data_IF_658179362455
#
_entry.id   IF_658179362455
#
_cell.length_a   1.000
_cell.length_b   1.000
_cell.length_c   1.000
_cell.angle_alpha   90.00
_cell.angle_beta   90.00
_cell.angle_gamma   90.00
#
_symmetry.space_group_name_H-M   'P 1'
#
loop_
_entity.id
_entity.type
_entity.pdbx_description
1 polymer ?
#
# COMPACT_ATOMS: atom_id res chain seq x y z
N UNK A 1 20.34 12.26 -6.40
CA UNK A 1 18.49 11.21 -6.33
C UNK A 1 17.73 12.30 -5.77
N UNK A 2 16.54 12.83 -6.62
CA UNK A 2 15.58 13.51 -6.29
C UNK A 2 14.88 13.14 -4.92
N UNK A 3 14.32 11.75 -4.87
CA UNK A 3 13.46 11.03 -4.56
C UNK A 3 14.25 10.56 -3.17
N UNK A 4 14.02 10.91 -1.69
CA UNK A 4 14.67 10.18 -0.96
C UNK A 4 14.21 8.96 -0.81
N UNK A 5 14.60 7.80 -0.04
CA UNK A 5 14.26 6.48 0.25
C UNK A 5 12.85 6.55 1.26
N UNK A 6 12.99 7.53 1.89
CA UNK A 6 11.61 7.65 2.90
C UNK A 6 10.14 8.27 1.74
N UNK A 7 10.63 8.31 0.83
CA UNK A 7 9.80 8.87 -0.27
C UNK A 7 9.01 7.29 -1.08
N UNK A 8 10.23 6.92 -1.27
CA UNK A 8 10.06 5.18 -1.95
C UNK A 8 9.29 4.92 -1.39
N UNK A 9 9.50 4.64 -0.65
CA UNK A 9 9.02 3.55 0.96
C UNK A 9 7.40 3.66 0.99
N UNK A 10 6.78 4.91 0.58
CA UNK A 10 5.74 5.70 0.31
C UNK A 10 4.91 5.11 -0.38
N UNK A 11 5.60 5.79 -1.49
CA UNK A 11 5.13 4.90 -2.56
C UNK A 11 4.71 3.80 -2.52
N UNK A 12 5.33 2.78 -2.11
CA UNK A 12 5.25 1.53 -2.03
C UNK A 12 3.77 1.12 -1.77
N UNK A 13 3.85 1.74 -0.13
CA UNK A 13 2.16 1.53 0.56
C UNK A 13 1.07 1.86 -0.41
N UNK A 14 0.87 2.99 -1.04
CA UNK A 14 -0.58 3.34 -2.27
C UNK A 14 0.15 4.43 -3.30
N UNK A 15 0.97 3.39 -4.45
CA UNK A 15 1.31 3.72 -5.42
C UNK A 15 0.91 4.90 -6.34
N UNK A 16 -0.51 4.80 -6.77
CA UNK A 16 -1.14 5.72 -6.87
C UNK A 16 -1.36 7.05 -6.42
N UNK A 17 -1.19 7.56 -4.95
CA UNK A 17 -0.89 8.44 -4.21
C UNK A 17 0.30 8.73 -4.47
N UNK A 18 1.50 7.89 -4.48
CA UNK A 18 2.65 8.05 -3.99
C UNK A 18 2.91 8.92 -5.79
N UNK A 19 2.41 8.16 -6.96
CA UNK A 19 2.82 8.71 -8.43
C UNK A 19 2.22 9.94 -8.23
N UNK A 20 1.28 10.60 -8.24
CA UNK A 20 0.70 11.14 -8.08
C UNK A 20 1.47 12.64 -7.53
N UNK A 21 1.77 12.04 -6.26
CA UNK A 21 2.66 12.61 -5.27
C UNK A 21 4.06 13.51 -5.98
N UNK A 22 4.66 12.18 -6.56
CA UNK A 22 5.92 12.44 -7.47
C UNK A 22 5.59 13.47 -8.57
N UNK A 23 4.70 13.57 -9.40
CA UNK A 23 4.72 14.47 -10.29
C UNK A 23 4.24 15.49 -10.01
N UNK A 24 3.60 15.70 -8.75
CA UNK A 24 3.38 17.30 -8.04
C UNK A 24 4.78 17.85 -7.52
N UNK A 25 5.82 17.09 -6.63
CA UNK A 25 6.97 17.89 -6.80
C UNK A 25 8.18 17.82 -7.18
N UNK A 26 7.78 17.47 -8.67
CA UNK A 26 8.94 17.17 -9.90
C UNK A 26 7.89 18.67 -10.73
N UNK A 27 7.06 18.93 -10.81
CA UNK A 27 6.50 20.14 -11.62
C UNK A 27 6.72 21.91 -10.91
N UNK A 28 6.60 21.18 -9.34
CA UNK A 28 6.49 22.31 -8.55
C UNK A 28 8.29 22.78 -8.46
N UNK A 29 9.16 21.86 -8.51
CA UNK A 29 10.37 21.74 -9.06
C UNK A 29 11.00 22.40 -10.39
N UNK A 30 10.33 22.35 -11.19
CA UNK A 30 10.70 22.05 -12.39
C UNK A 30 10.43 23.58 -12.56
N UNK A 31 8.78 24.26 -11.79
CA UNK A 31 8.82 25.87 -11.58
C UNK A 31 9.51 26.44 -11.15
N UNK A 32 10.20 25.97 -9.82
CA UNK A 32 11.34 26.83 -9.20
C UNK A 32 12.07 27.16 -10.24
N UNK A 33 12.72 26.19 -11.05
CA UNK A 33 14.16 26.43 -11.99
C UNK A 33 13.84 26.90 -13.06
N UNK A 34 12.74 27.32 -13.27
CA UNK A 34 12.14 28.08 -14.28
C UNK A 34 12.74 29.46 -14.81
N UNK A 35 13.60 29.90 -15.30
CA UNK A 35 14.37 31.27 -15.06
C UNK A 35 13.84 32.27 -16.33
N UNK A 36 12.84 31.39 -17.38
CA UNK A 36 11.97 32.32 -18.40
C UNK A 36 13.22 32.19 -19.47
N UNK A 37 14.29 31.46 -19.55
CA UNK A 37 15.00 30.79 -20.49
C UNK A 37 14.71 29.65 -21.42
N UNK A 38 16.09 29.27 -21.76
CA UNK A 38 15.99 27.86 -22.94
C UNK A 38 16.15 26.89 -21.43
N UNK A 39 15.49 25.80 -22.03
CA UNK A 39 15.75 24.36 -20.68
C UNK A 39 17.65 24.34 -20.56
N UNK A 40 17.77 24.24 -18.98
CA UNK A 40 19.51 23.84 -18.62
C UNK A 40 19.26 21.99 -18.20
N UNK A 41 20.77 22.21 -18.08
CA UNK A 41 21.12 20.60 -18.14
C UNK A 41 20.46 20.26 -16.28
N UNK A 42 20.49 21.02 -15.64
CA UNK A 42 19.68 20.60 -14.37
C UNK A 42 18.44 20.33 -14.64
N UNK A 43 17.57 21.02 -14.90
CA UNK A 43 16.08 20.53 -15.49
C UNK A 43 16.05 19.23 -16.61
N UNK A 44 16.79 19.09 -17.31
CA UNK A 44 16.93 17.89 -17.85
C UNK A 44 17.42 16.60 -17.42
N UNK A 45 18.07 16.54 -16.31
CA UNK A 45 18.60 15.53 -15.78
C UNK A 45 17.48 15.45 -14.49
N UNK A 46 17.12 16.64 -13.88
CA UNK A 46 15.62 16.18 -13.02
C UNK A 46 14.36 15.62 -13.95
N UNK A 47 14.41 15.38 -15.23
CA UNK A 47 12.99 15.20 -15.98
C UNK A 47 13.68 13.65 -16.36
N UNK A 48 14.67 13.57 -16.25
CA UNK A 48 14.93 12.33 -16.73
C UNK A 48 14.94 10.96 -15.44
N UNK A 49 15.62 11.77 -14.51
CA UNK A 49 15.53 11.01 -13.25
C UNK A 49 13.96 10.44 -12.49
N UNK A 50 13.10 11.59 -12.56
CA UNK A 50 11.73 11.87 -12.50
C UNK A 50 10.89 10.70 -13.48
N UNK A 51 11.67 10.87 -14.67
CA UNK A 51 10.41 9.73 -15.48
C UNK A 51 11.00 8.48 -15.58
N UNK A 52 12.03 8.52 -15.16
CA UNK A 52 12.59 7.11 -15.13
C UNK A 52 11.88 6.14 -14.11
N UNK A 53 12.18 7.08 -12.91
CA UNK A 53 11.16 7.12 -11.26
C UNK A 53 9.86 6.18 -11.55
N UNK A 54 9.32 7.30 -12.28
CA UNK A 54 7.81 6.92 -12.13
C UNK A 54 7.43 6.12 -13.17
N UNK A 55 8.28 5.83 -14.47
CA UNK A 55 8.07 4.07 -14.97
C UNK A 55 8.25 3.50 -14.28
N UNK A 56 9.53 3.42 -13.45
CA UNK A 56 9.66 2.03 -12.35
C UNK A 56 8.40 1.97 -11.45
N UNK A 57 7.45 2.89 -11.35
CA UNK A 57 6.72 2.71 -10.19
C UNK A 57 5.23 2.34 -11.40
N UNK A 58 4.69 2.49 -12.22
CA UNK A 58 4.23 2.01 -13.28
C UNK A 58 4.16 0.66 -13.79
N UNK A 59 5.58 0.78 -14.04
CA UNK A 59 5.73 -1.18 -14.42
C UNK A 59 5.66 -2.26 -13.11
N UNK A 60 6.26 -1.80 -11.64
CA UNK A 60 6.23 -2.44 -11.04
C UNK A 60 4.78 -2.98 -10.10
N UNK A 61 4.18 -2.14 -9.98
CA UNK A 61 2.63 -1.82 -9.92
C UNK A 61 1.87 -2.23 -10.64
N UNK A 62 1.53 -2.58 -11.79
CA UNK A 62 1.19 -2.95 -12.81
C UNK A 62 -0.01 -2.04 -12.79
N UNK A 63 0.22 -0.78 -13.17
CA UNK A 63 -0.41 0.21 -13.16
C UNK A 63 -1.42 0.48 -14.56
N UNK A 64 -2.52 0.02 -14.74
CA UNK A 64 -3.00 0.56 -16.27
C UNK A 64 -2.94 2.04 -16.19
N UNK A 65 -1.75 2.60 -17.00
CA UNK A 65 -1.84 4.20 -17.84
C UNK A 65 -0.83 4.40 -18.87
N UNK A 66 -2.16 4.55 -19.77
CA UNK A 66 -1.89 4.36 -21.25
C UNK A 66 -0.57 5.69 -22.03
N UNK A 67 0.29 5.63 -21.02
CA UNK A 67 1.27 6.53 -21.53
C UNK A 67 2.63 6.03 -21.32
N UNK A 68 3.40 5.91 -22.85
CA UNK A 68 4.59 5.58 -22.79
C UNK A 68 6.27 6.63 -22.55
N UNK A 69 6.88 6.33 -21.46
CA UNK A 69 8.08 6.50 -21.56
C UNK A 69 8.33 7.34 -22.79
N UNK A 70 9.19 8.86 -23.45
CA UNK A 70 9.66 9.17 -24.30
C UNK A 70 10.72 8.68 -24.40
N UNK A 71 11.32 8.31 -25.79
CA UNK A 71 12.70 8.05 -26.10
C UNK A 71 13.63 9.43 -26.01
N UNK A 72 14.98 8.64 -26.13
CA UNK A 72 15.75 10.06 -25.92
C UNK A 72 16.62 10.47 -27.41
N UNK A 73 16.36 11.35 -27.30
CA UNK A 73 16.41 12.27 -29.04
C UNK A 73 17.96 12.92 -28.84
N UNK A 74 18.60 13.35 -29.41
CA UNK A 74 19.70 14.54 -29.02
C UNK A 74 19.80 15.57 -28.92
N UNK A 75 18.37 16.54 -28.68
CA UNK A 75 18.14 17.41 -28.74
C UNK A 75 17.73 17.87 -27.58
N UNK A 76 18.03 18.47 -26.45
CA UNK A 76 17.95 19.26 -25.19
C UNK A 76 16.41 19.57 -24.71
N UNK A 77 16.29 20.64 -25.71
CA UNK A 77 14.46 20.90 -25.67
C UNK A 77 13.57 20.21 -25.65
N UNK A 78 13.73 19.08 -27.12
CA UNK A 78 12.97 18.35 -27.38
C UNK A 78 12.75 17.30 -26.50
N UNK A 79 13.70 16.71 -25.46
CA UNK A 79 13.64 16.10 -24.22
C UNK A 79 12.85 16.54 -23.59
N UNK A 80 13.54 18.07 -23.24
CA UNK A 80 13.01 18.41 -21.87
C UNK A 80 11.26 18.57 -22.08
N UNK A 81 10.60 19.40 -23.30
CA UNK A 81 9.75 19.03 -23.50
C UNK A 81 8.66 17.54 -23.68
N UNK A 82 9.16 16.65 -23.79
CA UNK A 82 8.70 14.94 -23.85
C UNK A 82 8.70 14.66 -22.96
N UNK A 83 9.49 15.01 -22.00
CA UNK A 83 9.55 14.22 -20.78
C UNK A 83 8.91 15.38 -19.72
N UNK A 84 8.37 16.22 -19.79
CA UNK A 84 7.73 16.94 -19.05
C UNK A 84 5.95 16.89 -19.21
N UNK A 85 5.93 16.52 -20.84
CA UNK A 85 4.34 16.13 -20.96
C UNK A 85 4.04 14.62 -20.89
N UNK A 86 4.88 13.88 -20.41
CA UNK A 86 5.00 12.39 -20.07
C UNK A 86 4.79 12.97 -18.75
N UNK A 87 5.33 13.31 -18.01
CA UNK A 87 4.79 13.81 -16.05
C UNK A 87 3.52 14.23 -16.28
N UNK A 88 3.38 14.88 -16.84
CA UNK A 88 1.52 15.92 -16.83
C UNK A 88 0.95 14.51 -17.18
N UNK A 89 1.00 13.93 -18.06
CA UNK A 89 -0.15 13.16 -19.09
C UNK A 89 -0.28 12.03 -17.52
N UNK A 90 0.77 11.65 -17.15
CA UNK A 90 1.00 10.35 -15.89
C UNK A 90 -0.07 11.19 -14.95
N UNK A 91 0.48 12.67 -14.90
CA UNK A 91 -0.13 12.74 -13.53
C UNK A 91 -1.80 13.38 -13.58
N UNK A 92 -2.44 13.28 -14.78
CA UNK A 92 -3.92 13.79 -15.27
C UNK A 92 -4.23 12.43 -15.22
N UNK A 93 -3.51 11.14 -16.02
CA UNK A 93 -4.09 9.91 -15.69
C UNK A 93 -4.92 9.45 -14.26
N UNK A 94 -3.86 9.46 -13.38
CA UNK A 94 -3.68 9.38 -11.83
C UNK A 94 -4.59 10.27 -10.90
N UNK A 95 -4.83 11.48 -11.52
CA UNK A 95 -5.35 12.48 -10.66
C UNK A 95 -6.97 12.31 -9.58
N UNK A 96 -7.43 11.99 -10.56
CA UNK A 96 -9.08 11.27 -9.87
C UNK A 96 -9.17 10.04 -9.22
N UNK A 97 -8.01 9.27 -9.25
CA UNK A 97 -8.27 8.30 -8.48
C UNK A 97 -7.72 8.70 -7.12
N UNK A 98 -6.32 9.69 -6.80
CA UNK A 98 -5.51 9.77 -6.62
C UNK A 98 -6.62 11.09 -5.44
N UNK A 99 -7.44 11.84 -5.87
CA UNK A 99 -8.48 12.91 -5.29
C UNK A 99 -9.18 11.68 -4.43
N UNK A 100 -9.75 10.36 -5.04
CA UNK A 100 -10.84 9.75 -4.42
C UNK A 100 -10.13 8.91 -3.24
N UNK A 101 -9.22 8.73 -3.19
CA UNK A 101 -7.91 7.81 -2.27
C UNK A 101 -7.70 8.69 -0.76
N UNK A 102 -7.65 10.12 -1.33
CA UNK A 102 -7.15 11.47 0.25
C UNK A 102 -8.48 11.24 0.60
N UNK A 103 -9.35 11.46 -0.19
CA UNK A 103 -11.09 12.17 0.15
C UNK A 103 -11.56 10.61 1.48
N UNK A 104 -11.16 9.27 0.70
CA UNK A 104 -11.44 8.21 1.96
C UNK A 104 -10.10 7.67 2.84
N UNK A 105 -9.03 8.29 2.56
CA UNK A 105 -8.22 8.46 3.97
C UNK A 105 -8.73 9.57 4.66
N UNK A 106 -9.51 10.69 4.70
CA UNK A 106 -9.53 11.78 5.35
C UNK A 106 -11.16 11.23 5.93
N UNK A 107 -12.10 10.55 5.15
CA UNK A 107 -13.34 10.04 5.88
C UNK A 107 -13.07 9.03 6.99
N UNK A 108 -12.29 7.99 6.82
CA UNK A 108 -12.36 7.16 8.09
C UNK A 108 -11.32 7.49 8.57
N UNK A 109 -10.39 8.53 8.56
CA UNK A 109 -9.76 9.20 9.81
C UNK A 109 -11.29 9.92 10.60
N UNK A 110 -11.71 10.82 9.74
CA UNK A 110 -12.98 11.27 10.76
C UNK A 110 -13.79 10.48 11.13
N UNK A 111 -14.35 9.11 10.67
CA UNK A 111 -15.18 8.25 11.02
C UNK A 111 -14.66 7.58 12.38
N UNK A 112 -13.88 7.15 12.68
CA UNK A 112 -12.88 6.74 13.97
C UNK A 112 -12.82 8.06 15.03
N UNK A 113 -12.63 9.14 14.39
CA UNK A 113 -13.26 10.06 15.32
C UNK A 113 -14.30 10.33 16.33
N UNK A 114 -15.02 10.14 15.06
CA UNK A 114 -16.35 10.38 15.90
C UNK A 114 -17.19 8.62 16.85
N UNK A 115 -17.29 9.44 17.89
CA UNK A 115 -18.22 7.66 18.22
C UNK A 115 -19.41 7.58 17.96
N UNK A 116 -20.19 8.01 17.43
CA UNK A 116 -21.77 8.23 16.72
C UNK A 116 -21.47 7.38 15.42
N UNK A 117 -20.31 6.91 14.60
CA UNK A 117 -20.53 6.55 13.53
C UNK A 117 -20.22 5.04 13.64
N UNK A 118 -21.20 4.18 13.34
CA UNK A 118 -20.69 2.54 12.96
C UNK A 118 -19.08 2.25 12.92
N UNK A 119 -19.35 1.38 13.54
CA UNK A 119 -17.35 1.07 13.66
C UNK A 119 -17.34 -0.05 14.25
N UNK A 120 -16.38 -1.13 14.07
CA UNK A 120 -15.94 -2.58 14.95
C UNK A 120 -15.29 -2.15 15.56
N UNK A 121 -16.28 -3.13 17.04
CA UNK A 121 -15.35 -2.68 18.33
C UNK A 121 -14.89 -4.17 18.55
N UNK A 122 -13.47 -4.26 18.79
CA UNK A 122 -12.58 -5.36 19.09
C UNK A 122 -12.90 -6.07 20.97
N UNK A 123 -13.64 -6.80 21.39
CA UNK A 123 -13.52 -7.17 22.73
C UNK A 123 -12.19 -6.43 23.16
N UNK A 124 -11.78 -6.36 24.56
CA UNK A 124 -10.45 -6.04 25.37
C UNK A 124 -9.92 -7.44 24.92
N UNK A 125 -10.05 -8.63 24.95
CA UNK A 125 -9.69 -10.40 24.66
C UNK A 125 -9.20 -10.14 23.20
N UNK A 126 -10.17 -9.27 22.35
CA UNK A 126 -9.91 -9.89 21.22
C UNK A 126 -8.48 -8.54 20.61
N UNK A 127 -8.59 -7.61 21.43
CA UNK A 127 -7.57 -6.36 21.02
C UNK A 127 -6.38 -7.08 21.32
N UNK A 128 -6.53 -7.71 22.73
CA UNK A 128 -5.14 -8.26 23.36
C UNK A 128 -4.60 -9.37 22.52
N UNK A 129 -5.04 -10.14 21.76
CA UNK A 129 -4.90 -11.32 21.43
C UNK A 129 -3.98 -10.85 19.46
N UNK A 130 -4.88 -9.81 19.15
CA UNK A 130 -4.67 -9.60 17.65
C UNK A 130 -3.08 -9.02 17.79
N UNK A 131 -3.00 -8.09 18.70
CA UNK A 131 -1.28 -7.44 18.94
C UNK A 131 -0.52 -8.44 19.40
N UNK A 132 -0.96 -9.14 20.72
CA UNK A 132 -0.07 -10.56 20.55
C UNK A 132 0.51 -11.74 19.24
N UNK A 133 -0.68 -11.90 18.13
CA UNK A 133 -0.38 -12.10 16.58
C UNK A 133 0.25 -11.56 16.62
N UNK A 134 -0.08 -10.43 15.91
CA UNK A 134 0.78 -9.33 15.23
C UNK A 134 2.64 -9.43 15.27
N UNK A 135 2.83 -9.56 16.99
CA UNK A 135 4.44 -9.70 17.44
C UNK A 135 5.10 -11.01 17.46
N UNK A 136 3.78 -11.99 17.58
CA UNK A 136 4.64 -13.46 17.39
C UNK A 136 4.97 -13.43 15.68
N UNK A 137 3.66 -13.08 14.69
CA UNK A 137 4.24 -12.41 13.40
C UNK A 137 5.63 -11.87 12.58
N UNK A 138 5.94 -10.99 13.16
CA UNK A 138 6.91 -10.35 13.44
C UNK A 138 7.82 -10.55 13.84
N UNK A 139 7.94 -11.45 14.64
CA UNK A 139 9.35 -12.28 15.60
C UNK A 139 9.69 -13.64 13.74
N UNK A 140 8.37 -14.13 14.02
CA UNK A 140 8.78 -15.36 12.90
C UNK A 140 8.79 -15.06 11.74
N UNK A 141 8.78 -13.44 10.96
CA UNK A 141 8.84 -13.27 9.90
C UNK A 141 10.47 -12.86 10.36
N UNK A 142 10.90 -12.20 10.95
CA UNK A 142 12.39 -11.54 10.68
C UNK A 142 13.41 -12.97 10.97
N UNK A 143 12.38 -14.41 11.65
CA UNK A 143 13.97 -15.66 11.86
C UNK A 143 13.62 -16.20 10.59
N UNK A 144 13.15 -15.32 9.45
CA UNK A 144 12.79 -16.50 7.73
C UNK A 144 14.27 -16.22 7.06
N UNK A 145 14.73 -17.04 6.82
CA UNK A 145 15.65 -17.16 6.01
C UNK A 145 15.59 -17.17 4.75
N UNK A 146 14.59 -18.20 3.99
CA UNK A 146 13.80 -18.39 2.82
C UNK A 146 13.20 -17.19 2.64
N UNK A 147 13.21 -16.49 3.06
CA UNK A 147 11.99 -14.99 2.38
C UNK A 147 13.18 -14.09 1.83
N UNK A 148 13.10 -13.35 0.46
CA UNK A 148 13.62 -12.42 0.03
C UNK A 148 13.84 -11.13 0.87
N UNK A 149 15.12 -10.46 1.41
CA UNK A 149 14.74 -9.43 1.88
C UNK A 149 14.57 -7.99 1.68
N UNK A 150 13.66 -7.90 0.64
CA UNK A 150 12.58 -6.87 0.15
C UNK A 150 11.11 -7.24 0.66
N UNK A 151 10.93 -8.65 0.03
CA UNK A 151 9.62 -9.28 0.59
C UNK A 151 9.15 -9.57 1.95
N UNK A 152 10.43 -9.51 2.76
CA UNK A 152 10.68 -9.44 4.32
C UNK A 152 10.17 -7.83 4.88
N UNK A 153 10.87 -7.01 4.40
CA UNK A 153 10.93 -5.26 4.61
C UNK A 153 9.17 -5.43 4.75
N UNK A 154 8.49 -5.72 3.51
CA UNK A 154 7.68 -5.04 2.75
C UNK A 154 6.25 -5.85 4.03
N UNK A 155 6.58 -7.07 4.29
CA UNK A 155 5.38 -8.11 5.33
C UNK A 155 5.76 -7.34 6.53
N UNK A 156 7.04 -6.97 7.12
CA UNK A 156 6.99 -6.47 8.57
C UNK A 156 6.86 -5.44 8.61
N UNK A 157 6.92 -4.00 7.51
CA UNK A 157 5.92 -2.95 7.19
C UNK A 157 4.51 -2.85 7.42
N UNK A 158 3.73 -3.62 6.42
CA UNK A 158 2.60 -3.66 6.54
C UNK A 158 1.93 -4.28 8.13
N UNK A 159 2.75 -5.01 8.80
CA UNK A 159 2.30 -5.68 10.13
C UNK A 159 2.49 -4.40 11.00
N UNK A 160 3.20 -3.42 10.83
CA UNK A 160 3.67 -2.35 11.62
C UNK A 160 2.53 -1.09 11.03
N UNK A 161 1.78 -1.21 10.42
CA UNK A 161 1.02 -0.11 9.40
C UNK A 161 -0.31 -0.99 10.50
N UNK A 162 -0.45 -1.90 9.98
CA UNK A 162 -1.98 -2.48 10.79
C UNK A 162 -2.06 -2.29 12.47
N UNK A 163 -0.47 -2.50 13.22
CA UNK A 163 -0.56 -2.65 14.42
C UNK A 163 -0.82 -1.25 15.05
N UNK A 164 0.07 -0.60 14.14
CA UNK A 164 -0.17 1.43 14.44
C UNK A 164 -1.85 1.98 14.33
N UNK A 165 -2.52 1.27 13.54
CA UNK A 165 -3.77 1.74 13.25
C UNK A 165 -5.57 0.88 14.34
N UNK A 166 -3.97 -0.45 14.89
CA UNK A 166 -5.04 -1.49 15.40
C UNK A 166 -5.73 -0.48 17.07
N UNK A 167 -7.00 -0.17 16.68
CA UNK A 167 -7.45 0.41 18.06
C UNK A 167 -8.65 -0.41 18.48
N UNK A 168 -9.19 -0.36 19.90
CA UNK A 168 -10.72 -1.40 19.91
C UNK A 168 -11.61 -1.01 19.55
N UNK A 169 -11.61 0.03 18.92
CA UNK A 169 -13.00 0.73 17.91
C UNK A 169 -12.42 0.82 16.63
N UNK A 170 -12.63 0.39 15.25
CA UNK A 170 -11.84 1.14 13.95
C UNK A 170 -12.98 0.94 12.35
N UNK A 171 -12.84 1.78 11.89
CA UNK A 171 -13.80 2.33 10.76
C UNK A 171 -14.49 1.20 10.00
N UNK A 172 -13.39 0.15 9.35
CA UNK A 172 -13.29 -0.90 8.77
C UNK A 172 -12.18 -2.34 8.87
N UNK A 173 -12.41 -2.79 8.00
CA UNK A 173 -11.22 -4.40 8.56
C UNK A 173 -10.85 -5.02 7.18
N UNK A 174 -10.58 -3.55 6.01
CA UNK A 174 -10.02 -4.09 5.06
C UNK A 174 -8.57 -4.64 5.12
N UNK A 175 -7.89 -4.01 6.18
CA UNK A 175 -6.82 -3.84 6.41
C UNK A 175 -5.73 -5.53 7.10
N UNK A 176 -7.13 -6.50 7.29
CA UNK A 176 -7.11 -7.64 8.32
C UNK A 176 -7.31 -8.49 6.82
N UNK A 177 -8.18 -8.10 5.61
CA UNK A 177 -8.11 -8.66 4.79
C UNK A 177 -7.27 -8.91 3.64
N UNK A 178 -6.44 -7.62 3.67
CA UNK A 178 -5.54 -7.41 2.65
C UNK A 178 -4.16 -8.55 3.41
N UNK A 179 -4.48 -8.62 4.88
CA UNK A 179 -2.98 -9.28 5.45
C UNK A 179 -3.44 -10.86 4.70
N UNK A 180 -4.43 -11.58 5.17
CA UNK A 180 -4.95 -12.60 4.56
C UNK A 180 -4.78 -12.88 3.02
N UNK A 181 -4.91 -12.06 1.74
CA UNK A 181 -4.73 -11.80 0.95
C UNK A 181 -3.34 -11.96 0.53
N UNK A 182 -2.52 -11.54 1.48
CA UNK A 182 -1.08 -11.55 0.90
C UNK A 182 -0.39 -13.20 1.66
N UNK A 183 -0.71 -12.95 2.77
CA UNK A 183 -0.97 -14.67 3.49
C UNK A 183 -0.96 -15.39 2.52
N UNK A 184 -1.73 -15.67 1.73
CA UNK A 184 -2.02 -16.66 0.57
C UNK A 184 -0.85 -16.76 -0.78
N UNK A 185 -0.19 -15.43 -0.99
CA UNK A 185 0.93 -15.50 -1.43
C UNK A 185 1.98 -16.21 -0.84
N UNK A 186 2.25 -16.04 0.41
CA UNK A 186 3.53 -16.06 0.72
C UNK A 186 3.30 -17.72 1.32
N UNK A 187 2.67 -18.06 1.91
CA UNK A 187 1.61 -19.65 1.56
C UNK A 187 2.47 -20.24 0.80
N UNK A 188 2.14 -19.80 -1.04
CA UNK A 188 2.68 -20.45 -1.88
C UNK A 188 4.06 -20.30 -2.28
N UNK A 189 5.27 -19.87 -1.53
CA UNK A 189 6.45 -19.85 -1.84
C UNK A 189 7.10 -21.05 -0.90
N UNK A 190 6.80 -20.90 0.47
CA UNK A 190 6.90 -21.34 1.86
C UNK A 190 6.54 -22.74 2.17
N UNK A 191 5.56 -23.12 1.35
CA UNK A 191 5.53 -24.07 1.84
C UNK A 191 5.05 -24.80 3.29
N UNK A 192 5.54 -26.30 3.83
CA UNK A 192 4.83 -26.80 4.84
C UNK A 192 5.59 -25.55 6.30
N UNK A 193 6.80 -24.53 5.70
CA UNK A 193 7.39 -23.88 7.01
C UNK A 193 7.09 -22.94 7.10
N UNK A 194 5.82 -22.53 6.51
CA UNK A 194 4.79 -21.11 6.73
C UNK A 194 3.75 -21.33 7.60
N UNK A 195 3.24 -23.09 8.00
CA UNK A 195 2.52 -23.05 9.41
C UNK A 195 2.18 -22.63 10.60
N UNK A 196 3.62 -21.81 10.91
CA UNK A 196 2.85 -20.68 12.13
C UNK A 196 2.64 -19.82 11.74
N UNK A 197 2.90 -19.11 10.74
CA UNK A 197 2.91 -17.65 10.33
C UNK A 197 1.03 -18.47 9.81
N UNK A 198 0.95 -18.90 9.01
CA UNK A 198 0.00 -19.15 8.64
C UNK A 198 -1.47 -19.47 9.36
N UNK A 199 -1.23 -19.97 10.61
CA UNK A 199 -2.01 -20.52 11.86
C UNK A 199 -2.00 -18.91 12.86
N UNK A 200 -1.32 -17.93 12.56
CA UNK A 200 -1.41 -16.89 13.31
C UNK A 200 -2.08 -16.17 12.33
N UNK A 201 -2.26 -15.87 11.06
CA UNK A 201 -3.26 -15.45 10.49
C UNK A 201 -4.64 -15.44 10.29
N UNK A 202 -4.73 -16.99 10.47
CA UNK A 202 -5.82 -17.99 10.19
C UNK A 202 -6.90 -16.71 11.61
N UNK A 203 -5.64 -16.82 12.83
CA UNK A 203 -6.45 -17.00 14.25
C UNK A 203 -6.90 -14.93 13.81
N UNK A 204 -5.95 -14.19 13.57
CA UNK A 204 -6.19 -12.55 13.26
C UNK A 204 -7.52 -12.72 12.31
N UNK A 205 -7.76 -13.52 11.29
CA UNK A 205 -9.16 -13.40 10.62
C UNK A 205 -9.96 -13.81 11.05
N UNK A 206 -9.95 -15.28 12.31
CA UNK A 206 -11.29 -15.40 12.79
C UNK A 206 -11.80 -14.13 13.58
N UNK A 207 -10.93 -13.41 14.18
CA UNK A 207 -11.13 -12.35 15.21
C UNK A 207 -11.43 -11.38 14.84
N UNK A 208 -11.24 -11.11 13.03
CA UNK A 208 -11.43 -10.14 12.33
C UNK A 208 -13.26 -10.06 12.38
N UNK A 209 -13.37 -11.43 11.67
CA UNK A 209 -14.71 -12.00 11.53
C UNK A 209 -15.52 -11.68 12.36
N UNK A 210 -15.34 -12.15 13.43
CA UNK A 210 -15.77 -12.60 14.77
C UNK A 210 -16.56 -10.87 15.05
N UNK A 211 -15.56 -9.96 14.95
CA UNK A 211 -16.07 -8.63 14.91
C UNK A 211 -16.68 -8.16 14.17
N UNK A 212 -16.59 -8.20 12.92
CA UNK A 212 -17.58 -8.24 11.59
C UNK A 212 -18.82 -8.60 12.16
N UNK A 213 -18.88 -10.09 12.28
CA UNK A 213 -20.69 -10.85 12.82
C UNK A 213 -21.08 -10.49 13.79
N UNK A 214 -20.61 -9.42 15.30
CA UNK A 214 -21.27 -8.76 15.68
C UNK A 214 -21.55 -7.52 15.82
N UNK A 215 -21.03 -6.69 14.83
CA UNK A 215 -21.39 -5.79 14.47
C UNK A 215 -22.40 -6.04 13.32
N UNK A 216 -22.19 -6.52 12.65
CA UNK A 216 -23.15 -6.34 11.78
C UNK A 216 -24.69 -7.60 11.66
N UNK A 217 -25.17 -7.93 12.69
CA UNK A 217 -25.45 -8.38 13.40
C UNK A 217 -26.17 -10.22 13.08
N UNK A 218 -24.76 -10.78 12.50
CA UNK A 218 -25.04 -11.78 11.91
C UNK A 218 -24.93 -13.00 12.86
N UNK A 219 -25.69 -14.21 12.71
CA UNK A 219 -25.70 -15.51 13.52
C UNK A 219 -24.72 -15.38 14.46
N UNK A 220 -24.55 -15.69 15.68
CA UNK A 220 -23.39 -16.55 16.39
C UNK A 220 -22.63 -17.21 15.92
N UNK A 221 -22.98 -17.71 14.95
CA UNK A 221 -22.40 -18.92 14.76
C UNK A 221 -21.64 -19.07 12.76
N UNK A 222 -22.14 -17.89 12.25
CA UNK A 222 -21.53 -17.54 10.86
C UNK A 222 -20.22 -18.07 11.14
N UNK A 223 -19.89 -18.90 9.88
CA UNK A 223 -19.07 -19.23 9.06
C UNK A 223 -17.86 -18.09 8.51
N UNK A 224 -16.30 -18.34 8.65
CA UNK A 224 -15.65 -17.24 8.24
C UNK A 224 -15.83 -17.74 6.58
N UNK A 225 -16.16 -16.83 5.60
CA UNK A 225 -16.48 -17.35 4.10
C UNK A 225 -14.99 -17.33 3.65
N UNK A 226 -13.75 -16.65 4.21
CA UNK A 226 -12.75 -16.55 3.79
C UNK A 226 -11.50 -17.59 4.03
N UNK A 227 -11.58 -18.57 5.11
CA UNK A 227 -11.70 -19.50 5.73
C UNK A 227 -11.83 -20.93 5.31
N UNK A 228 -12.79 -21.03 4.83
CA UNK A 228 -13.24 -22.71 4.38
C UNK A 228 -13.87 -22.69 5.54
N UNK A 229 -14.70 -24.14 4.92
CA UNK A 229 -14.61 -25.18 6.21
C UNK A 229 -14.29 -26.43 5.94
N UNK A 230 -13.09 -26.70 7.15
CA UNK A 230 -11.78 -27.33 7.42
C UNK A 230 -12.36 -28.81 7.47
N UNK A 231 -14.05 -29.22 7.14
CA UNK A 231 -14.54 -30.61 7.68
C UNK A 231 -14.73 -31.04 6.19
N UNK A 232 -14.77 -30.69 4.86
CA UNK A 232 -14.63 -31.07 3.47
C UNK A 232 -13.18 -31.96 2.86
N UNK A 233 -12.47 -32.65 3.41
CA UNK A 233 -12.04 -33.58 2.51
C UNK A 233 -11.52 -34.72 2.98
N UNK A 234 -12.52 -35.65 2.67
CA UNK A 234 -12.10 -37.24 3.31
C UNK A 234 -11.36 -37.18 2.12
#
# INVERSE_FOLDING_TARGET
MFFEESFIEKVEDDPILGLHEACNLILSRLDELDNGEEWTDEEHELLWEASAFINIIIDNFDLTIAVELPQPTGNLSDNCHSLRDYIQEVQSAVGDQAVLLKVETYSNRYKNAFKNTFAYEFSKGDFERVQELINELRAQISTLEDLEPSHKQRLLKRLEKLQSELHKRVSDLDRFWGLIGDAGVVLGKLGADAKPIVDRIKEIAEIAWNTQSRAEELPSNSPNPMLGNTEERT
#
